data_IF_455151575002
#
_entry.id   IF_455151575002
#
_cell.length_a   1.000
_cell.length_b   1.000
_cell.length_c   1.000
_cell.angle_alpha   90.00
_cell.angle_beta   90.00
_cell.angle_gamma   90.00
#
_symmetry.space_group_name_H-M   'P 1'
#
loop_
_entity.id
_entity.type
_entity.pdbx_description
1 polymer ?
#
# COMPACT_ATOMS: atom_id res chain seq x y z
N UNK A 1 1.94 -16.57 -2.00
CA UNK A 1 2.68 -16.71 -3.47
C UNK A 1 2.35 -17.20 -4.76
N UNK A 2 0.96 -18.02 -4.73
CA UNK A 2 0.10 -17.76 -5.59
C UNK A 2 -0.07 -16.64 -7.09
N UNK A 3 -0.16 -15.61 -6.26
CA UNK A 3 -0.40 -13.98 -6.86
C UNK A 3 0.74 -14.12 -7.29
N UNK A 4 2.21 -13.21 -6.70
CA UNK A 4 3.51 -12.72 -6.84
C UNK A 4 3.92 -13.69 -8.63
N UNK A 5 3.48 -15.24 -8.45
CA UNK A 5 3.95 -16.12 -9.49
C UNK A 5 3.22 -15.08 -10.81
N UNK A 6 1.98 -15.30 -10.94
CA UNK A 6 1.14 -15.22 -11.59
C UNK A 6 1.36 -13.52 -12.32
N UNK A 7 1.83 -12.60 -11.36
CA UNK A 7 2.15 -10.91 -11.81
C UNK A 7 3.47 -11.26 -12.56
N UNK A 8 4.71 -12.03 -12.09
CA UNK A 8 5.77 -11.91 -12.70
C UNK A 8 5.32 -13.03 -14.02
N UNK A 9 4.64 -14.24 -14.18
CA UNK A 9 4.59 -14.30 -15.58
C UNK A 9 3.53 -13.53 -16.63
N UNK A 10 2.99 -12.71 -15.84
CA UNK A 10 2.17 -11.46 -16.46
C UNK A 10 3.32 -10.89 -17.08
N UNK A 11 4.42 -10.13 -16.40
CA UNK A 11 5.48 -9.35 -16.85
C UNK A 11 6.07 -10.03 -17.93
N UNK A 12 6.51 -11.19 -17.86
CA UNK A 12 7.59 -12.11 -18.73
C UNK A 12 6.36 -12.26 -20.14
N UNK A 13 5.15 -12.62 -19.82
CA UNK A 13 4.08 -12.30 -21.38
C UNK A 13 4.03 -11.47 -21.62
N UNK A 14 3.97 -10.13 -21.05
CA UNK A 14 3.76 -8.95 -21.45
C UNK A 14 5.00 -8.77 -22.50
N UNK A 15 6.24 -8.50 -21.75
CA UNK A 15 7.35 -7.94 -22.53
C UNK A 15 7.52 -9.25 -23.35
N UNK A 16 7.17 -10.58 -23.80
CA UNK A 16 7.32 -11.04 -25.11
C UNK A 16 6.12 -10.65 -26.49
N UNK A 17 5.14 -10.60 -25.82
CA UNK A 17 4.10 -9.88 -26.43
C UNK A 17 4.70 -8.47 -27.08
N UNK A 18 5.16 -7.49 -25.85
CA UNK A 18 5.21 -6.10 -26.49
C UNK A 18 6.72 -6.48 -27.92
N UNK A 19 7.44 -7.35 -27.48
CA UNK A 19 8.54 -7.27 -28.21
C UNK A 19 8.81 -8.09 -29.95
N UNK A 20 7.63 -9.08 -29.85
CA UNK A 20 7.49 -9.61 -30.96
C UNK A 20 6.20 -9.81 -31.83
N UNK A 21 4.68 -9.03 -31.21
CA UNK A 21 3.74 -9.40 -31.20
C UNK A 21 3.08 -8.13 -32.64
N UNK A 22 2.42 -8.10 -33.72
CA UNK A 22 1.63 -7.29 -34.53
C UNK A 22 1.41 -6.20 -33.52
N UNK A 23 0.99 -4.97 -33.79
CA UNK A 23 0.06 -4.13 -33.49
C UNK A 23 -1.08 -4.12 -33.21
N UNK A 24 -1.85 -5.32 -34.20
CA UNK A 24 -3.17 -5.99 -33.56
C UNK A 24 -3.08 -5.99 -32.35
N UNK A 25 -2.24 -6.96 -32.26
CA UNK A 25 -2.50 -7.91 -30.71
C UNK A 25 -2.24 -6.72 -29.54
N UNK A 26 -1.19 -5.79 -29.81
CA UNK A 26 -0.80 -4.69 -28.83
C UNK A 26 -2.04 -3.73 -28.54
N UNK A 27 -2.35 -3.23 -29.50
CA UNK A 27 -4.07 -2.50 -29.34
C UNK A 27 -5.32 -2.98 -28.73
N UNK A 28 -5.44 -4.70 -29.13
CA UNK A 28 -5.92 -5.17 -28.38
C UNK A 28 -5.79 -5.38 -26.60
N UNK A 29 -4.56 -5.64 -26.54
CA UNK A 29 -3.88 -5.51 -24.60
C UNK A 29 -4.18 -4.06 -24.28
N UNK A 30 -3.90 -2.89 -25.30
CA UNK A 30 -4.04 -1.35 -24.96
C UNK A 30 -5.61 -1.18 -24.13
N UNK A 31 -6.84 -1.74 -25.04
CA UNK A 31 -8.21 -1.85 -24.66
C UNK A 31 -8.13 -2.20 -23.27
N UNK A 32 -7.75 -3.95 -23.30
CA UNK A 32 -7.92 -4.59 -21.89
C UNK A 32 -7.32 -3.41 -20.80
N UNK A 33 -6.29 -3.09 -20.67
CA UNK A 33 -5.70 -2.29 -19.97
C UNK A 33 -6.29 -1.12 -19.76
N UNK A 34 -7.27 0.01 -20.89
CA UNK A 34 -8.16 1.18 -20.52
C UNK A 34 -9.00 0.85 -19.85
N UNK A 35 -10.26 -0.21 -20.33
CA UNK A 35 -10.93 -0.48 -19.57
C UNK A 35 -11.15 -0.80 -18.35
N UNK A 36 -10.33 -1.70 -18.00
CA UNK A 36 -10.24 -2.46 -16.93
C UNK A 36 -9.12 -0.96 -15.61
N UNK A 37 -8.37 -1.01 -16.33
CA UNK A 37 -8.04 0.88 -15.08
C UNK A 37 -8.75 1.85 -14.91
N UNK A 38 -9.85 2.16 -16.02
CA UNK A 38 -11.40 3.07 -15.94
C UNK A 38 -12.24 2.20 -14.89
N UNK A 39 -12.06 0.95 -14.85
CA UNK A 39 -12.71 0.17 -14.27
C UNK A 39 -12.05 0.09 -12.08
N UNK A 40 -11.02 -0.07 -12.57
CA UNK A 40 -10.21 0.30 -10.99
C UNK A 40 -10.46 1.96 -10.54
N UNK A 41 -10.32 2.90 -11.76
CA UNK A 41 -10.80 4.05 -11.42
C UNK A 41 -11.79 4.70 -10.84
N UNK A 42 -13.24 3.60 -11.23
CA UNK A 42 -14.43 4.21 -10.85
C UNK A 42 -14.58 3.17 -9.13
N UNK A 43 -13.98 2.22 -8.89
CA UNK A 43 -14.06 1.86 -7.44
C UNK A 43 -13.12 2.46 -6.52
N UNK A 44 -12.32 3.00 -7.06
CA UNK A 44 -11.38 3.79 -5.68
C UNK A 44 -12.33 4.64 -4.65
N UNK A 45 -12.95 5.85 -5.10
CA UNK A 45 -14.11 6.18 -4.54
C UNK A 45 -14.69 5.36 -3.44
N UNK A 46 -15.28 4.07 -3.40
CA UNK A 46 -16.01 3.31 -3.15
C UNK A 46 -14.59 2.59 -2.24
N UNK A 47 -13.47 2.06 -1.98
CA UNK A 47 -12.75 1.66 -1.52
C UNK A 47 -12.41 2.94 -0.46
N UNK A 48 -12.21 3.86 -0.35
CA UNK A 48 -12.18 4.96 0.21
C UNK A 48 -13.43 5.35 1.40
N UNK A 49 -14.22 5.62 0.41
CA UNK A 49 -15.83 6.08 1.15
C UNK A 49 -16.16 4.56 2.26
N UNK A 50 -15.80 3.26 1.93
CA UNK A 50 -16.61 2.46 2.96
C UNK A 50 -15.83 1.79 3.93
N UNK A 51 -14.69 1.21 3.57
CA UNK A 51 -13.45 1.24 4.59
C UNK A 51 -13.01 2.29 5.37
N UNK A 52 -12.61 3.65 5.16
CA UNK A 52 -12.80 4.72 6.15
C UNK A 52 -13.89 5.15 6.62
N UNK A 53 -14.94 5.00 6.52
CA UNK A 53 -16.15 5.58 7.25
C UNK A 53 -16.01 4.15 7.97
N UNK A 54 -16.28 2.85 7.69
CA UNK A 54 -16.10 1.65 8.42
C UNK A 54 -15.53 1.70 9.41
N UNK A 55 -13.94 1.95 9.49
CA UNK A 55 -12.45 2.14 9.98
C UNK A 55 -12.66 3.27 11.22
N UNK A 56 -13.04 4.27 10.84
CA UNK A 56 -13.27 5.26 11.89
C UNK A 56 -14.60 4.99 12.59
N UNK A 57 -15.69 4.70 12.25
CA UNK A 57 -16.68 4.08 12.85
C UNK A 57 -16.25 2.76 13.96
N UNK A 58 -15.50 2.21 13.88
CA UNK A 58 -14.90 0.63 14.46
C UNK A 58 -14.22 1.28 15.49
N UNK A 59 -13.65 2.65 15.52
CA UNK A 59 -12.43 2.97 16.30
C UNK A 59 -13.23 2.99 18.02
N UNK A 60 -14.31 3.13 18.37
CA UNK A 60 -15.40 3.26 19.37
C UNK A 60 -15.59 2.38 20.82
N UNK A 61 -15.54 3.05 21.71
CA UNK A 61 -15.79 2.54 23.15
C UNK A 61 -14.89 1.77 24.37
N UNK A 62 -13.65 1.58 23.72
CA UNK A 62 -13.02 0.87 24.75
C UNK A 62 -11.77 1.65 25.12
N UNK A 63 -11.35 1.91 26.17
CA UNK A 63 -10.12 3.50 26.40
C UNK A 63 -9.77 4.41 25.20
N UNK A 64 -10.99 5.15 25.41
CA UNK A 64 -10.43 6.15 24.20
C UNK A 64 -8.83 6.75 24.61
N UNK A 65 -8.60 6.74 26.02
CA UNK A 65 -6.97 6.94 25.57
C UNK A 65 -5.72 5.90 25.03
N UNK A 66 -6.24 4.80 25.22
CA UNK A 66 -5.45 3.43 24.47
C UNK A 66 -5.56 3.29 23.19
N UNK A 67 -6.63 3.67 22.78
CA UNK A 67 -6.93 3.80 21.01
C UNK A 67 -6.93 4.55 20.59
N UNK A 68 -6.83 6.14 21.39
CA UNK A 68 -5.98 7.60 20.74
C UNK A 68 -4.67 7.40 20.77
N UNK A 69 -3.99 6.48 21.97
CA UNK A 69 -2.47 6.71 21.81
C UNK A 69 -1.88 5.68 20.93
N UNK A 70 -2.61 4.40 20.77
CA UNK A 70 -2.04 3.52 19.63
C UNK A 70 -2.29 4.49 18.04
N UNK A 71 -3.17 4.60 17.74
CA UNK A 71 -3.80 5.57 16.63
C UNK A 71 -2.30 6.46 16.27
N UNK A 72 -2.44 7.43 17.45
CA UNK A 72 -1.00 8.43 17.26
C UNK A 72 0.32 7.93 16.89
N UNK A 73 0.41 6.86 17.83
CA UNK A 73 1.61 6.10 17.15
C UNK A 73 2.04 5.81 16.20
N UNK A 74 0.92 4.59 15.67
CA UNK A 74 0.64 4.25 14.72
C UNK A 74 0.82 5.21 13.15
N UNK A 75 -0.15 6.28 13.15
CA UNK A 75 0.04 7.44 12.28
C UNK A 75 1.62 8.20 12.36
N UNK A 76 2.08 8.23 13.01
CA UNK A 76 3.03 9.06 13.77
C UNK A 76 4.66 8.17 12.84
N UNK A 77 4.61 6.16 13.15
CA UNK A 77 5.13 5.99 12.53
C UNK A 77 5.58 5.43 11.79
N UNK A 78 4.05 5.54 10.97
CA UNK A 78 4.00 5.30 9.39
C UNK A 78 4.13 6.36 8.49
N UNK A 79 4.09 8.27 9.29
CA UNK A 79 4.53 9.12 8.27
C UNK A 79 5.90 9.14 8.30
N UNK A 80 6.81 8.78 9.68
CA UNK A 80 8.11 8.62 9.64
C UNK A 80 8.51 7.68 8.82
N UNK A 81 8.17 7.06 8.95
CA UNK A 81 8.48 5.47 7.65
C UNK A 81 8.36 5.92 6.40
N UNK A 82 7.48 6.58 5.90
CA UNK A 82 7.13 7.35 4.64
C UNK A 82 8.20 8.72 4.42
N UNK A 83 8.45 9.17 5.40
CA UNK A 83 9.77 10.06 5.01
C UNK A 83 11.09 9.67 5.11
N UNK A 84 11.74 8.80 5.93
CA UNK A 84 12.67 7.97 5.83
C UNK A 84 12.52 7.31 4.15
N UNK A 85 11.81 6.59 3.65
CA UNK A 85 11.61 5.88 2.67
C UNK A 85 11.73 6.81 1.63
N UNK A 86 11.54 8.12 1.36
CA UNK A 86 11.38 9.64 0.31
C UNK A 86 12.43 9.83 0.09
N UNK A 87 13.26 9.89 1.45
CA UNK A 87 14.85 10.92 1.35
C UNK A 87 15.89 9.88 1.50
N UNK A 88 15.73 8.77 1.35
CA UNK A 88 16.67 7.77 0.94
C UNK A 88 15.83 7.43 -0.94
N UNK A 89 14.92 7.43 -0.99
CA UNK A 89 14.09 7.52 -2.50
C UNK A 89 14.63 8.81 -3.99
N UNK A 90 14.57 9.85 -3.15
CA UNK A 90 15.40 10.88 -3.55
C UNK A 90 16.93 11.15 -3.82
N UNK A 91 17.78 10.43 -3.34
CA UNK A 91 18.95 10.37 -2.52
C UNK A 91 19.23 9.12 -3.98
N UNK A 92 18.89 7.89 -3.87
CA UNK A 92 19.55 6.80 -4.38
C UNK A 92 18.95 6.70 -5.87
N UNK A 93 17.29 6.97 -5.96
CA UNK A 93 17.28 6.67 -7.44
C UNK A 93 17.66 7.02 -8.52
N UNK A 94 17.43 8.94 -8.58
CA UNK A 94 18.30 9.76 -9.44
C UNK A 94 19.80 8.93 -9.75
N UNK A 95 20.62 8.17 -9.21
CA UNK A 95 21.43 7.30 -9.71
C UNK A 95 21.87 5.97 -10.45
N UNK A 96 20.82 5.46 -10.45
CA UNK A 96 19.77 4.87 -11.15
C UNK A 96 19.04 4.50 -12.31
N UNK A 97 18.36 5.48 -12.56
CA UNK A 97 17.27 6.19 -13.26
C UNK A 97 18.68 6.42 -14.72
N UNK A 98 18.18 5.58 -16.10
CA UNK A 98 19.51 5.98 -16.87
C UNK A 98 19.06 7.62 -17.23
N UNK A 99 19.80 8.12 -17.95
CA UNK A 99 19.93 9.54 -18.52
C UNK A 99 18.93 9.75 -19.19
N UNK A 100 17.86 10.01 -19.31
CA UNK A 100 17.22 10.67 -20.06
C UNK A 100 17.46 10.50 -21.59
N UNK A 101 17.85 9.03 -22.35
CA UNK A 101 17.69 8.83 -23.43
C UNK A 101 16.79 8.86 -23.89
N UNK A 102 16.85 10.25 -25.26
CA UNK A 102 15.46 10.74 -25.99
C UNK A 102 14.72 9.19 -26.11
N UNK A 103 13.94 8.81 -25.48
CA UNK A 103 13.10 8.03 -26.39
C UNK A 103 12.55 8.26 -27.34
N UNK A 104 13.38 7.12 -28.24
CA UNK A 104 13.01 6.94 -29.42
C UNK A 104 11.55 6.94 -29.81
N UNK A 105 10.88 7.64 -30.04
CA UNK A 105 9.78 7.74 -30.55
C UNK A 105 9.00 6.42 -31.02
N UNK A 106 8.62 5.93 -30.31
CA UNK A 106 8.22 4.51 -30.09
C UNK A 106 6.96 4.92 -30.77
N UNK A 107 6.05 3.98 -31.62
CA UNK A 107 5.12 4.33 -32.11
C UNK A 107 3.52 4.37 -31.19
N UNK A 108 2.99 5.06 -30.70
CA UNK A 108 2.07 5.41 -30.06
C UNK A 108 1.07 4.82 -29.96
N UNK A 109 1.27 3.71 -29.64
CA UNK A 109 -0.30 2.36 -30.35
C UNK A 109 -1.39 2.95 -29.15
N UNK A 110 -2.81 3.33 -30.13
CA UNK A 110 -4.04 3.80 -29.59
C UNK A 110 -4.68 2.47 -29.55
N UNK A 111 -5.85 2.05 -28.30
CA UNK A 111 -6.24 0.77 -28.11
C UNK A 111 -7.59 0.80 -29.25
N UNK A 112 -8.15 -0.18 -29.58
CA UNK A 112 -8.96 0.24 -30.29
C UNK A 112 -10.83 0.12 -29.17
N UNK A 113 -10.02 0.08 -28.10
CA UNK A 113 -11.71 0.45 -27.22
C UNK A 113 -11.40 1.07 -25.95
N UNK A 114 -11.74 2.56 -26.21
CA UNK A 114 -11.43 3.15 -24.63
C UNK A 114 -12.55 3.31 -24.36
N UNK A 115 -13.44 2.30 -23.18
CA UNK A 115 -14.46 2.82 -22.47
C UNK A 115 -13.77 3.78 -20.66
N UNK A 116 -14.57 4.91 -20.99
CA UNK A 116 -14.17 5.49 -19.72
C UNK A 116 -15.15 5.25 -18.91
N UNK A 117 -15.16 4.78 -17.54
CA UNK A 117 -16.23 4.83 -16.45
C UNK A 117 -15.91 6.09 -15.50
N UNK A 118 -16.24 6.61 -15.47
CA UNK A 118 -16.67 8.08 -14.75
C UNK A 118 -16.81 7.54 -13.23
N UNK A 119 -15.63 7.80 -12.36
CA UNK A 119 -15.72 7.72 -10.77
C UNK A 119 -17.39 8.36 -10.13
N UNK A 120 -17.60 7.68 -9.48
CA UNK A 120 -19.00 8.15 -8.63
C UNK A 120 -19.03 9.74 -8.20
N UNK A 121 -17.73 9.93 -7.30
CA UNK A 121 -17.28 11.07 -7.11
C UNK A 121 -15.66 11.50 -6.75
N UNK A 122 -14.90 12.29 -6.50
CA UNK A 122 -13.82 12.88 -6.89
C UNK A 122 -12.98 11.72 -5.63
N UNK A 123 -12.02 11.59 -5.60
CA UNK A 123 -11.28 10.97 -4.07
C UNK A 123 -11.19 12.12 -3.12
N UNK A 124 -11.16 13.29 -3.02
CA UNK A 124 -11.35 13.95 -2.01
C UNK A 124 -12.38 13.77 -1.43
N UNK A 125 -13.18 14.34 -2.22
CA UNK A 125 -14.95 14.34 -2.12
C UNK A 125 -15.41 12.64 -0.82
N UNK A 126 -14.89 11.43 -1.68
CA UNK A 126 -15.06 10.27 -0.86
C UNK A 126 -14.31 9.74 0.10
N UNK A 127 -13.23 10.87 0.54
CA UNK A 127 -12.50 11.03 2.00
C UNK A 127 -12.89 11.70 3.00
N UNK A 128 -13.43 13.12 2.56
CA UNK A 128 -13.93 13.94 3.59
C UNK A 128 -15.86 13.10 3.99
N UNK A 129 -16.35 12.37 3.21
CA UNK A 129 -17.39 12.15 3.38
C UNK A 129 -17.61 10.89 4.10
N UNK A 130 -16.17 9.90 3.91
CA UNK A 130 -16.19 8.74 4.69
C UNK A 130 -15.63 9.64 5.93
N UNK A 131 -15.26 10.33 6.22
CA UNK A 131 -14.61 10.72 7.68
C UNK A 131 -15.80 11.43 8.55
N UNK A 132 -16.49 12.17 7.65
CA UNK A 132 -17.78 12.52 8.01
C UNK A 132 -18.84 11.29 8.47
N UNK A 133 -19.06 10.84 7.86
CA UNK A 133 -19.83 9.71 7.82
C UNK A 133 -19.09 8.76 9.02
N UNK A 134 -18.05 8.42 9.34
CA UNK A 134 -17.38 7.44 9.63
C UNK A 134 -17.43 8.09 11.19
N UNK A 135 -16.61 9.15 11.69
CA UNK A 135 -16.79 9.92 13.06
C UNK A 135 -18.41 10.11 13.37
N UNK A 136 -19.51 10.36 12.09
CA UNK A 136 -20.80 10.71 12.73
C UNK A 136 -21.76 9.01 13.17
N UNK A 137 -21.30 8.02 12.86
CA UNK A 137 -21.45 6.60 13.36
C UNK A 137 -20.47 6.65 14.69
N UNK A 138 -19.71 7.01 14.91
CA UNK A 138 -19.00 6.98 15.87
C UNK A 138 -19.82 7.50 17.15
N UNK A 139 -19.54 8.91 16.91
CA UNK A 139 -20.50 9.45 18.12
C UNK A 139 -22.29 9.42 18.35
N UNK A 140 -23.07 9.10 17.36
CA UNK A 140 -24.41 9.37 16.86
C UNK A 140 -24.87 7.36 17.63
N UNK A 141 -23.72 6.39 17.50
CA UNK A 141 -23.69 5.00 18.49
C UNK A 141 -24.91 4.52 17.33
N UNK A 142 -24.95 4.73 15.69
CA UNK A 142 -26.28 4.65 14.54
C UNK A 142 -25.51 2.53 14.45
N UNK A 143 -26.41 1.99 14.79
CA UNK A 143 -26.65 0.77 14.59
C UNK A 143 -26.46 0.67 13.08
N UNK A 144 -27.60 1.07 12.67
CA UNK A 144 -28.00 0.63 11.39
C UNK A 144 -26.84 1.30 10.05
N UNK A 145 -26.20 2.48 10.46
CA UNK A 145 -25.12 2.70 9.52
C UNK A 145 -24.40 2.43 9.26
N UNK A 146 -23.65 2.21 10.55
CA UNK A 146 -22.21 0.92 10.86
C UNK A 146 -22.45 -0.01 10.20
N UNK A 147 -23.71 -1.09 10.03
CA UNK A 147 -24.12 -2.25 9.64
C UNK A 147 -23.80 -2.23 7.62
N UNK A 148 -24.74 -0.90 7.56
CA UNK A 148 -24.63 -0.13 5.89
C UNK A 148 -22.89 -0.42 5.35
N UNK A 149 -22.49 0.81 6.56
CA UNK A 149 -20.89 0.69 5.71
C UNK A 149 -20.05 -0.61 6.09
N UNK A 150 -20.63 -1.43 7.37
CA UNK A 150 -19.81 -2.50 7.35
C UNK A 150 -19.64 -3.47 5.87
N UNK A 151 -21.61 -3.66 5.40
CA UNK A 151 -21.33 -4.71 4.26
C UNK A 151 -20.81 -4.12 3.05
N UNK A 152 -21.11 -2.38 2.65
CA UNK A 152 -20.64 -2.16 1.35
C UNK A 152 -19.47 -2.21 1.84
N UNK A 153 -18.44 -2.35 2.63
CA UNK A 153 -17.10 -2.72 2.69
C UNK A 153 -16.92 -4.34 2.37
N UNK A 154 -17.35 -5.10 2.41
CA UNK A 154 -17.78 -6.48 2.16
C UNK A 154 -17.99 -6.46 0.60
N UNK A 155 -18.73 -6.32 0.20
CA UNK A 155 -19.04 -5.69 -1.44
C UNK A 155 -17.81 -5.42 -1.72
N UNK A 156 -17.65 -4.02 -1.51
CA UNK A 156 -15.84 -3.74 -2.34
C UNK A 156 -15.02 -4.43 -1.84
N UNK A 157 -14.43 -5.55 -0.73
CA UNK A 157 -13.74 -6.41 -0.66
C UNK A 157 -13.79 -7.91 -1.65
N UNK A 158 -15.50 -8.05 -1.65
CA UNK A 158 -15.26 -9.07 -2.97
C UNK A 158 -15.10 -8.96 -3.97
N UNK A 159 -15.60 -7.22 -4.60
CA UNK A 159 -14.61 -6.85 -5.73
C UNK A 159 -13.24 -7.00 -5.82
N UNK A 160 -13.00 -6.42 -4.78
CA UNK A 160 -11.06 -6.57 -5.11
C UNK A 160 -11.05 -8.06 -4.90
N UNK A 161 -11.68 -8.75 -4.44
CA UNK A 161 -10.75 -10.10 -3.85
C UNK A 161 -10.75 -11.42 -5.24
N UNK A 162 -12.23 -10.77 -5.64
CA UNK A 162 -12.74 -11.40 -6.91
C UNK A 162 -12.75 -11.15 -8.24
N UNK A 163 -12.97 -9.97 -8.19
CA UNK A 163 -12.66 -8.99 -10.11
C UNK A 163 -11.63 -8.65 -10.24
N UNK A 164 -10.79 -7.79 -9.34
CA UNK A 164 -9.53 -7.12 -9.66
C UNK A 164 -8.42 -8.25 -9.20
N UNK A 165 -7.74 -8.51 -8.12
CA UNK A 165 -7.04 -9.33 -8.05
C UNK A 165 -6.38 -10.10 -9.03
N UNK A 166 -7.65 -11.04 -9.45
CA UNK A 166 -7.59 -12.36 -10.09
C UNK A 166 -7.26 -11.88 -11.69
N UNK A 167 -7.62 -10.35 -12.33
CA UNK A 167 -7.17 -10.01 -13.42
C UNK A 167 -5.93 -8.90 -13.51
N UNK A 168 -5.20 -8.49 -12.65
CA UNK A 168 -4.31 -7.90 -12.35
C UNK A 168 -3.37 -8.62 -12.88
N UNK A 169 -2.88 -9.50 -13.09
CA UNK A 169 -1.78 -10.34 -13.99
C UNK A 169 -2.23 -9.93 -15.57
N UNK A 170 -3.26 -9.95 -16.64
CA UNK A 170 -3.71 -9.45 -17.57
C UNK A 170 -3.34 -8.18 -17.89
N UNK A 171 -4.02 -7.15 -16.86
CA UNK A 171 -3.26 -5.60 -16.64
C UNK A 171 -2.03 -5.37 -16.81
N UNK A 172 -1.71 -6.04 -16.20
CA UNK A 172 0.12 -6.10 -15.63
C UNK A 172 0.71 -6.51 -17.08
N UNK A 173 0.62 -7.63 -17.58
CA UNK A 173 1.01 -8.29 -19.00
C UNK A 173 0.34 -7.28 -20.33
N UNK A 174 -0.22 -6.46 -20.22
CA UNK A 174 -0.90 -5.51 -21.22
C UNK A 174 0.00 -4.30 -21.03
N UNK A 175 0.56 -3.46 -19.86
CA UNK A 175 1.54 -2.28 -19.62
C UNK A 175 2.71 -2.65 -19.85
N UNK A 176 3.29 -4.05 -19.61
CA UNK A 176 4.40 -4.57 -20.08
C UNK A 176 4.39 -4.78 -21.39
N UNK A 177 3.26 -5.53 -21.69
CA UNK A 177 3.66 -5.03 -23.84
C UNK A 177 3.92 -3.95 -24.19
N UNK A 178 2.65 -2.82 -23.90
CA UNK A 178 2.98 -1.76 -24.06
C UNK A 178 4.52 -1.14 -24.02
N UNK A 179 5.16 -0.70 -22.37
CA UNK A 179 6.25 -0.46 -22.43
C UNK A 179 7.19 -1.38 -23.57
N UNK A 180 7.64 -2.58 -23.71
CA UNK A 180 8.30 -3.33 -24.68
C UNK A 180 8.15 -3.14 -26.38
N UNK A 181 6.64 -2.69 -26.50
CA UNK A 181 6.52 -2.20 -27.51
C UNK A 181 7.46 -0.76 -27.92
N UNK A 182 7.32 0.09 -27.20
CA UNK A 182 7.99 1.43 -26.79
C UNK A 182 9.54 1.67 -26.56
N UNK A 183 9.76 0.12 -26.34
CA UNK A 183 11.32 0.27 -26.44
C UNK A 183 11.70 0.25 -24.77
N UNK A 184 10.99 1.11 -23.70
CA UNK A 184 11.49 1.59 -22.68
C UNK A 184 11.21 0.30 -21.09
N UNK A 185 11.10 -0.55 -21.60
CA UNK A 185 10.60 -1.68 -20.66
C UNK A 185 12.07 -2.23 -20.14
N UNK A 186 13.13 -2.55 -20.54
CA UNK A 186 14.87 -2.95 -20.11
C UNK A 186 14.88 -1.79 -19.30
N UNK A 187 15.04 -0.63 -19.27
CA UNK A 187 15.11 0.59 -17.92
C UNK A 187 14.36 0.61 -17.04
N UNK A 188 12.81 0.21 -17.49
CA UNK A 188 11.73 0.31 -16.60
C UNK A 188 12.15 -0.91 -15.47
N UNK A 189 12.75 -2.02 -15.96
CA UNK A 189 13.35 -2.91 -15.37
C UNK A 189 14.19 -2.99 -14.48
N UNK A 190 15.17 -2.53 -15.12
CA UNK A 190 16.53 -1.83 -13.74
C UNK A 190 15.67 -1.08 -12.65
N UNK A 191 15.17 0.17 -13.22
CA UNK A 191 14.72 0.97 -11.99
C UNK A 191 13.92 0.44 -11.06
N UNK A 192 13.22 -0.73 -11.68
CA UNK A 192 12.11 -1.58 -10.61
C UNK A 192 13.07 -2.37 -9.61
N UNK A 193 14.28 -3.09 -10.05
CA UNK A 193 14.95 -4.52 -9.73
C UNK A 193 15.41 -3.05 -8.12
N UNK A 194 16.65 -2.13 -8.13
CA UNK A 194 16.40 -1.27 -7.53
C UNK A 194 15.73 -0.90 -6.55
N UNK A 195 14.46 -0.17 -7.24
CA UNK A 195 13.46 0.14 -5.84
C UNK A 195 12.85 -1.29 -5.33
N UNK A 196 12.76 -2.26 -5.28
CA UNK A 196 12.33 -3.60 -4.84
C UNK A 196 13.77 -3.55 -3.72
N UNK A 197 14.58 -3.76 -4.04
CA UNK A 197 15.75 -3.97 -3.41
C UNK A 197 15.85 -2.70 -2.23
N UNK A 198 15.82 -1.54 -2.59
CA UNK A 198 15.46 -0.73 -1.69
C UNK A 198 15.07 -0.43 -0.63
N UNK A 199 13.45 -0.89 -1.18
CA UNK A 199 12.35 -0.93 -0.21
C UNK A 199 12.05 -2.10 0.61
N UNK A 200 12.52 -3.37 0.17
CA UNK A 200 12.99 -4.21 1.40
C UNK A 200 14.16 -4.00 2.18
N UNK A 201 15.36 -3.35 2.19
CA UNK A 201 16.35 -2.88 2.94
C UNK A 201 15.73 -1.82 3.96
N UNK A 202 14.98 -1.13 3.61
CA UNK A 202 14.01 0.26 4.27
C UNK A 202 13.33 -0.41 5.12
N UNK A 203 13.16 -1.59 5.23
CA UNK A 203 11.90 -1.94 5.90
C UNK A 203 12.51 -2.70 7.16
N UNK A 204 13.82 -3.47 6.56
CA UNK A 204 14.33 -4.18 7.88
C UNK A 204 14.85 -2.75 8.61
N UNK A 205 15.99 -1.37 7.82
CA UNK A 205 15.92 -0.31 8.76
C UNK A 205 15.00 0.41 9.78
N UNK A 206 14.02 0.43 8.97
CA UNK A 206 12.57 1.10 9.88
C UNK A 206 12.58 0.06 10.67
N UNK A 207 12.53 -1.38 10.77
CA UNK A 207 12.03 -2.58 12.13
C UNK A 207 12.82 -2.21 13.27
N UNK A 208 14.82 -1.91 12.54
CA UNK A 208 15.41 -1.92 13.41
C UNK A 208 15.10 -0.18 14.54
N UNK A 209 14.99 0.96 13.84
CA UNK A 209 14.40 1.80 14.56
C UNK A 209 13.42 1.70 15.40
N UNK A 210 12.12 1.70 14.94
CA UNK A 210 11.10 0.78 15.78
C UNK A 210 11.57 0.08 16.94
N UNK A 211 11.95 -1.26 17.09
CA UNK A 211 12.73 -1.95 17.85
C UNK A 211 13.57 -1.78 18.75
N UNK A 212 14.72 -0.32 18.35
CA UNK A 212 15.49 0.06 19.43
C UNK A 212 15.04 1.33 19.91
N UNK A 213 14.27 1.94 19.51
CA UNK A 213 13.08 3.00 19.85
C UNK A 213 12.35 2.42 21.00
N UNK A 214 11.37 1.36 21.04
CA UNK A 214 11.01 0.86 22.00
C UNK A 214 11.42 -0.23 23.12
N UNK A 215 12.33 -0.93 22.59
CA UNK A 215 13.56 -1.15 23.59
C UNK A 215 14.29 0.13 24.94
N UNK A 216 14.51 0.94 24.35
CA UNK A 216 15.48 2.00 25.00
C UNK A 216 14.00 2.56 26.01
N UNK A 217 12.84 2.62 25.26
CA UNK A 217 11.50 3.19 25.89
C UNK A 217 11.30 2.04 27.20
N UNK A 218 11.20 1.09 27.21
CA UNK A 218 10.50 -0.22 27.79
C UNK A 218 11.90 -0.91 28.40
N UNK A 219 13.11 -0.69 28.66
CA UNK A 219 14.08 -1.65 29.06
C UNK A 219 13.96 -2.65 28.52
N UNK A 220 13.99 -3.01 27.42
CA UNK A 220 14.20 -4.38 26.74
C UNK A 220 15.11 -4.28 25.87
N UNK A 221 15.86 -5.70 25.74
CA UNK A 221 16.71 -5.47 24.39
C UNK A 221 15.78 -6.04 22.75
N UNK A 222 16.51 -4.62 22.32
CA UNK A 222 15.59 -4.73 20.91
C UNK A 222 15.82 -5.63 20.01
N UNK A 223 17.23 -6.63 19.92
CA UNK A 223 17.32 -7.78 19.37
C UNK A 223 16.51 -8.76 19.83
N UNK A 224 16.31 -9.24 20.72
CA UNK A 224 15.27 -10.17 21.75
C UNK A 224 13.90 -9.38 21.49
N UNK A 225 13.33 -8.58 21.15
CA UNK A 225 12.38 -8.21 20.50
C UNK A 225 11.97 -8.82 19.30
N UNK A 226 12.86 -8.28 18.60
CA UNK A 226 12.73 -8.19 16.57
C UNK A 226 12.90 -9.94 17.04
N UNK A 227 13.61 -10.97 17.25
CA UNK A 227 13.94 -12.09 17.27
C UNK A 227 12.63 -13.29 18.03
N UNK A 228 11.85 -12.03 18.48
CA UNK A 228 9.96 -12.96 18.63
C UNK A 228 9.92 -13.03 17.97
N UNK A 229 9.24 -11.62 16.75
CA UNK A 229 8.25 -11.45 15.97
C UNK A 229 8.74 -12.49 14.74
N UNK A 230 10.04 -12.65 14.83
CA UNK A 230 10.10 -13.49 13.21
C UNK A 230 9.18 -14.71 12.60
N UNK A 231 8.46 -15.46 13.90
CA UNK A 231 7.02 -16.05 13.68
C UNK A 231 6.54 -15.83 12.27
N UNK A 232 6.17 -14.65 12.95
CA UNK A 232 5.01 -12.76 12.30
C UNK A 232 5.49 -12.77 11.09
N UNK A 233 6.98 -12.63 11.12
CA UNK A 233 7.65 -12.01 9.82
C UNK A 233 7.50 -12.77 8.87
N UNK A 234 8.09 -14.18 8.77
CA UNK A 234 7.88 -15.37 7.91
C UNK A 234 6.50 -15.49 7.62
N UNK A 235 5.12 -15.29 8.68
CA UNK A 235 4.07 -16.02 8.66
C UNK A 235 4.26 -14.87 7.63
N UNK A 236 3.74 -13.77 7.71
CA UNK A 236 3.16 -12.70 6.50
C UNK A 236 3.84 -12.79 5.31
N UNK A 237 5.09 -13.22 5.17
CA UNK A 237 5.62 -13.40 3.75
C UNK A 237 4.68 -14.28 3.15
N UNK A 238 4.68 -15.82 3.62
CA UNK A 238 3.53 -16.46 3.06
C UNK A 238 2.00 -16.22 2.79
N UNK A 239 1.41 -15.73 4.05
CA UNK A 239 -0.13 -14.91 3.83
C UNK A 239 -0.39 -13.94 3.20
N UNK A 240 0.50 -13.25 2.75
CA UNK A 240 0.54 -11.59 2.25
C UNK A 240 -0.83 -10.99 3.09
N UNK A 241 -1.12 -11.22 4.46
CA UNK A 241 -2.19 -10.33 4.82
C UNK A 241 -2.04 -10.30 6.41
N UNK A 242 -1.69 -9.55 7.08
CA UNK A 242 -1.77 -8.50 8.01
C UNK A 242 -3.00 -9.21 9.09
N UNK A 243 -3.88 -9.58 8.60
CA UNK A 243 -5.28 -10.02 9.47
C UNK A 243 -5.07 -11.76 9.13
N UNK A 244 -4.44 -12.03 8.63
CA UNK A 244 -4.59 -13.77 8.59
C UNK A 244 -3.31 -14.03 9.38
N UNK A 245 -2.45 -13.20 9.74
CA UNK A 245 -0.92 -12.96 10.66
C UNK A 245 -1.31 -12.59 12.05
N UNK A 246 -2.41 -12.30 12.07
CA UNK A 246 -3.20 -11.89 13.74
C UNK A 246 -2.98 -12.91 14.74
N UNK A 247 -3.20 -13.95 15.01
CA UNK A 247 -3.00 -15.43 15.59
C UNK A 247 -1.12 -15.47 15.77
N UNK A 248 -0.45 -15.30 14.97
CA UNK A 248 1.05 -15.57 14.81
C UNK A 248 1.78 -14.52 15.44
N UNK A 249 1.12 -13.17 15.19
CA UNK A 249 1.40 -12.07 15.80
C UNK A 249 0.96 -12.13 17.48
N UNK A 250 0.19 -11.98 17.70
CA UNK A 250 -0.26 -12.49 19.31
C UNK A 250 0.30 -12.89 20.19
N UNK A 251 0.80 -14.21 19.52
CA UNK A 251 1.79 -14.92 20.40
C UNK A 251 3.35 -14.64 20.24
N UNK A 252 3.46 -13.86 19.45
CA UNK A 252 4.87 -13.53 18.81
C UNK A 252 5.10 -11.76 20.00
N UNK A 253 3.95 -11.01 20.44
CA UNK A 253 3.90 -10.03 21.12
C UNK A 253 3.75 -10.27 22.08
N UNK A 254 3.09 -11.61 22.67
CA UNK A 254 3.35 -12.02 24.24
C UNK A 254 4.24 -12.77 24.86
N UNK A 255 5.07 -12.94 23.73
CA UNK A 255 6.77 -13.46 24.24
C UNK A 255 7.26 -12.69 24.33
N UNK A 256 7.11 -10.62 23.71
CA UNK A 256 7.73 -9.90 24.21
C UNK A 256 7.48 -9.59 25.43
N UNK A 257 6.68 -10.70 26.33
CA UNK A 257 6.39 -9.94 27.87
C UNK A 257 5.68 -8.64 27.63
N UNK A 258 4.46 -8.13 26.52
CA UNK A 258 3.73 -7.30 26.25
C UNK A 258 2.38 -7.65 27.23
N UNK A 259 1.28 -7.08 28.76
CA UNK A 259 0.44 -7.32 28.78
C UNK A 259 -0.67 -8.22 28.14
N UNK A 260 -1.25 -9.25 28.06
CA UNK A 260 -2.24 -10.31 27.17
C UNK A 260 -3.75 -8.92 27.09
N UNK A 261 -3.97 -8.14 27.92
CA UNK A 261 -5.14 -7.43 27.38
C UNK A 261 -4.51 -6.11 26.29
N UNK A 262 -3.36 -5.77 26.76
CA UNK A 262 -2.67 -4.64 25.61
C UNK A 262 -2.38 -5.41 24.22
N UNK A 263 -1.92 -6.66 24.30
CA UNK A 263 -1.58 -7.57 23.34
C UNK A 263 -2.63 -7.65 22.05
N UNK A 264 -3.73 -8.28 23.00
CA UNK A 264 -5.11 -8.66 22.86
C UNK A 264 -6.25 -7.65 21.85
N UNK A 265 -5.72 -6.44 22.18
CA UNK A 265 -6.69 -5.27 21.47
C UNK A 265 -5.75 -4.69 20.89
N UNK A 266 -4.63 -4.37 20.78
CA UNK A 266 -3.56 -3.79 19.97
C UNK A 266 -2.79 -4.32 18.91
N UNK A 267 -2.79 -5.42 18.93
CA UNK A 267 -2.18 -6.17 17.76
C UNK A 267 -3.54 -5.79 16.58
N UNK A 268 -4.74 -6.65 17.07
CA UNK A 268 -6.21 -6.41 15.84
C UNK A 268 -6.25 -5.06 15.59
N UNK A 269 -5.94 -4.27 16.19
CA UNK A 269 -6.20 -2.95 16.32
C UNK A 269 -4.47 -2.28 14.81
N UNK A 270 -3.49 -2.43 15.12
CA UNK A 270 -2.17 -2.37 14.57
C UNK A 270 -2.47 -2.97 13.55
N UNK A 271 -2.42 -4.47 13.03
CA UNK A 271 -2.85 -4.84 11.85
C UNK A 271 -3.99 -3.89 10.48
N UNK A 272 -4.62 -3.52 11.45
CA UNK A 272 -5.63 -2.52 10.45
C UNK A 272 -5.12 -0.92 10.09
N UNK A 273 -4.88 -0.48 11.19
CA UNK A 273 -4.02 0.95 11.16
C UNK A 273 -2.81 1.34 10.85
N UNK A 274 -1.48 0.69 10.89
CA UNK A 274 -0.35 0.91 11.10
C UNK A 274 0.26 -0.14 10.10
N UNK A 275 0.48 0.53 8.47
CA UNK A 275 0.90 -0.20 7.46
C UNK A 275 1.86 0.66 6.72
N UNK A 276 3.10 0.79 7.82
CA UNK A 276 4.42 1.77 7.92
C UNK A 276 5.19 1.24 6.46
N UNK A 277 5.23 -0.49 6.90
CA UNK A 277 6.20 -1.05 5.48
C UNK A 277 5.52 -0.74 4.09
N UNK A 278 3.83 -1.09 3.76
CA UNK A 278 3.45 -0.53 2.49
C UNK A 278 3.58 0.80 2.61
N UNK A 279 3.53 1.86 3.54
CA UNK A 279 4.08 3.51 3.01
C UNK A 279 5.57 3.12 2.54
N UNK A 280 6.14 2.81 2.93
CA UNK A 280 7.70 2.74 2.11
C UNK A 280 7.66 2.28 0.94
N UNK A 281 6.94 1.23 0.56
CA UNK A 281 6.96 0.63 -0.51
C UNK A 281 6.47 1.70 -1.37
N UNK A 282 4.93 2.32 -0.85
CA UNK A 282 4.64 3.10 -1.97
C UNK A 282 5.01 4.34 -2.33
N UNK A 283 5.94 5.14 -1.39
CA UNK A 283 6.58 6.18 -1.08
C UNK A 283 8.04 6.06 -2.57
N UNK A 284 8.67 4.68 -2.13
CA UNK A 284 10.08 4.48 -3.38
C UNK A 284 9.31 4.24 -5.20
N UNK A 285 8.29 3.79 -5.05
CA UNK A 285 7.41 3.54 -6.06
C UNK A 285 6.83 4.23 -6.51
N UNK A 286 6.84 5.64 -5.66
CA UNK A 286 6.17 6.92 -6.41
C UNK A 286 7.12 7.89 -7.40
N UNK A 287 8.24 8.03 -5.86
CA UNK A 287 9.26 8.89 -6.29
C UNK A 287 10.04 7.80 -8.07
N UNK A 288 9.72 6.54 -7.96
CA UNK A 288 10.26 5.68 -9.04
C UNK A 288 9.70 5.92 -10.55
N UNK A 289 8.02 6.07 -10.35
CA UNK A 289 7.30 6.41 -11.37
C UNK A 289 7.11 7.86 -11.82
N UNK A 290 7.03 8.65 -10.47
CA UNK A 290 7.55 10.36 -11.38
C UNK A 290 8.69 10.22 -11.93
N UNK A 291 9.58 9.73 -11.92
CA UNK A 291 11.04 9.83 -12.51
C UNK A 291 11.42 9.28 -14.02
N UNK A 292 10.28 8.04 -13.81
CA UNK A 292 10.34 6.90 -15.20
C UNK A 292 9.33 8.05 -16.20
N UNK A 293 8.51 8.70 -15.63
CA UNK A 293 7.33 9.17 -16.35
C UNK A 293 7.89 10.82 -17.28
N UNK A 294 8.02 11.37 -18.19
CA UNK A 294 8.34 12.56 -18.61
C UNK A 294 7.43 13.47 -18.45
N UNK A 295 6.01 13.05 -18.40
CA UNK A 295 4.88 14.34 -17.88
C UNK A 295 4.44 14.29 -16.80
N UNK A 296 5.40 13.49 -15.54
CA UNK A 296 4.98 13.68 -14.17
C UNK A 296 6.06 14.85 -13.94
N UNK A 297 5.12 15.70 -12.78
CA UNK A 297 6.32 16.67 -12.56
C UNK A 297 7.55 15.63 -11.51
N UNK A 298 8.79 16.18 -11.47
CA UNK A 298 10.21 15.74 -10.71
C UNK A 298 9.24 15.60 -8.76
N UNK A 299 10.22 14.32 -8.15
CA UNK A 299 9.54 14.43 -7.18
C UNK A 299 10.28 15.55 -6.07
N UNK A 300 9.46 16.18 -5.43
CA UNK A 300 10.19 17.50 -5.01
C UNK A 300 9.56 17.26 -2.79
N UNK A 301 10.12 17.91 -1.80
CA UNK A 301 9.72 17.80 -0.83
C UNK A 301 8.59 18.44 -0.67
N UNK A 302 8.28 19.64 -1.22
CA UNK A 302 6.95 20.38 -1.37
C UNK A 302 5.68 19.49 -1.88
N UNK A 303 5.91 18.68 -2.74
CA UNK A 303 4.85 17.43 -3.53
C UNK A 303 4.95 16.28 -2.51
N UNK A 304 6.19 15.70 -2.02
CA UNK A 304 5.57 14.41 -1.49
C UNK A 304 5.06 14.47 0.04
N UNK A 305 5.89 15.63 1.10
CA UNK A 305 5.06 15.66 2.22
C UNK A 305 3.57 15.30 1.89
N UNK A 306 2.83 16.58 1.95
CA UNK A 306 1.27 16.27 1.68
C UNK A 306 0.82 14.81 1.44
N UNK A 307 1.68 14.35 0.22
CA UNK A 307 1.43 12.92 -0.19
C UNK A 307 1.34 11.95 1.06
N UNK A 308 2.97 11.78 1.92
CA UNK A 308 3.21 10.70 2.62
C UNK A 308 2.17 11.12 4.02
N UNK A 309 1.72 12.57 4.62
CA UNK A 309 0.68 12.73 5.20
C UNK A 309 -0.85 12.12 5.10
N UNK A 310 -1.21 12.39 3.96
CA UNK A 310 -2.35 11.55 3.39
C UNK A 310 -2.22 9.93 2.83
N UNK A 311 -1.08 9.67 2.63
CA UNK A 311 -1.03 8.11 2.54
C UNK A 311 -1.05 7.74 4.49
N UNK A 312 -0.40 8.09 5.38
CA UNK A 312 -0.24 8.07 6.78
C UNK A 312 -1.98 8.06 7.28
N UNK A 313 -3.12 9.11 6.77
CA UNK A 313 -4.19 9.03 7.27
C UNK A 313 -5.06 7.68 6.70
N UNK A 314 -4.98 7.53 5.06
CA UNK A 314 -5.41 6.39 4.61
C UNK A 314 -5.20 4.75 5.02
N UNK A 315 -3.99 4.72 4.72
CA UNK A 315 -3.66 3.51 5.72
C UNK A 315 -3.79 3.24 7.01
N UNK A 316 -4.78 3.76 7.82
CA UNK A 316 -5.67 3.55 8.98
C UNK A 316 -6.60 3.02 8.53
N UNK A 317 -7.40 2.94 7.51
CA UNK A 317 -8.51 2.39 7.25
C UNK A 317 -7.98 1.23 5.89
N UNK A 318 -7.08 1.81 5.15
CA UNK A 318 -6.64 0.35 4.46
C UNK A 318 -6.79 -0.86 4.54
N UNK A 319 -7.30 -1.91 3.71
CA UNK A 319 -7.86 -3.44 4.19
C UNK A 319 -6.04 -3.87 4.36
N UNK A 320 -6.08 -4.61 5.32
CA UNK A 320 -5.11 -5.92 5.33
C UNK A 320 -5.36 -6.81 4.56
N UNK A 321 -5.67 -7.02 3.41
CA UNK A 321 -5.52 -8.08 3.06
C UNK A 321 -4.68 -7.66 1.44
N UNK A 322 -4.17 -8.64 0.79
CA UNK A 322 -3.28 -8.40 -0.85
C UNK A 322 -3.75 -7.65 -1.50
N UNK A 323 -2.61 -6.46 -1.32
CA UNK A 323 -2.75 -5.21 -2.47
C UNK A 323 -3.80 -4.32 -1.58
N UNK A 324 -4.24 -4.29 -0.26
CA UNK A 324 -5.69 -3.84 0.39
C UNK A 324 -4.67 -1.97 -0.05
N UNK A 325 -3.37 -2.07 0.44
CA UNK A 325 -2.77 -0.52 0.77
C UNK A 325 -2.59 0.03 -0.48
N UNK A 326 -1.94 -0.08 -1.18
CA UNK A 326 -1.64 0.39 -2.55
C UNK A 326 -3.61 0.40 -3.37
N UNK A 327 -4.46 -0.49 -3.11
CA UNK A 327 -5.43 -0.11 -3.83
C UNK A 327 -6.33 1.31 -3.04
N UNK A 328 -5.94 1.17 -1.46
CA UNK A 328 -6.59 2.45 -1.02
C UNK A 328 -5.85 4.00 -1.14
N UNK A 329 -4.39 3.49 -1.58
CA UNK A 329 -3.34 4.42 -2.24
C UNK A 329 -3.68 5.07 -3.43
N UNK A 330 -4.47 4.65 -4.58
CA UNK A 330 -4.34 4.70 -5.60
C UNK A 330 -5.21 5.98 -5.82
N UNK A 331 -6.56 6.39 -5.39
CA UNK A 331 -7.27 8.20 -5.45
C UNK A 331 -5.52 9.02 -4.67
N UNK A 332 -5.09 8.66 -4.07
CA UNK A 332 -4.41 10.36 -3.64
C UNK A 332 -3.19 10.37 -4.59
N UNK A 333 -2.51 9.17 -5.60
CA UNK A 333 -2.07 8.87 -6.23
C UNK A 333 -2.11 9.86 -7.48
N UNK A 334 -3.42 9.56 -7.82
CA UNK A 334 -4.26 9.95 -8.94
C UNK A 334 -4.37 11.66 -8.79
N UNK A 335 -4.95 12.08 -7.70
CA UNK A 335 -5.68 13.18 -7.49
C UNK A 335 -4.55 14.19 -6.87
N UNK A 336 -3.10 13.96 -6.22
CA UNK A 336 -2.03 15.03 -5.60
C UNK A 336 -1.12 14.31 -6.60
N UNK A 337 -0.71 13.76 -7.45
CA UNK A 337 0.41 13.36 -7.76
C UNK A 337 0.31 13.37 -9.75
N UNK A 338 -1.04 13.35 -9.79
CA UNK A 338 -1.46 13.21 -11.53
C UNK A 338 -1.13 11.85 -12.20
N UNK A 339 -1.00 11.09 -11.14
CA UNK A 339 -0.84 9.53 -12.08
C UNK A 339 -1.86 9.41 -13.15
N UNK A 340 -1.53 9.00 -14.21
CA UNK A 340 -2.31 8.74 -15.00
C UNK A 340 -2.89 7.06 -14.80
N UNK A 341 -2.62 6.12 -16.14
CA UNK A 341 -3.47 4.87 -15.79
C UNK A 341 -2.36 4.08 -15.99
N UNK A 342 -0.92 4.62 -17.00
CA UNK A 342 -0.16 3.53 -17.27
C UNK A 342 0.59 4.04 -15.66
N UNK A 343 0.88 5.53 -15.09
CA UNK A 343 1.95 5.43 -13.88
C UNK A 343 1.22 4.79 -12.87
N UNK A 344 0.15 4.89 -12.88
CA UNK A 344 -1.13 3.27 -11.90
C UNK A 344 -0.98 2.45 -12.00
N UNK A 345 -1.26 1.52 -13.58
CA UNK A 345 -0.28 0.22 -13.41
C UNK A 345 1.18 0.08 -13.17
N UNK A 346 1.77 0.42 -13.35
CA UNK A 346 3.52 0.49 -12.44
C UNK A 346 3.12 0.68 -11.14
N UNK A 347 2.68 1.11 -10.73
CA UNK A 347 2.02 1.45 -8.97
C UNK A 347 1.96 0.19 -8.23
N UNK A 348 0.61 -0.47 -9.11
CA UNK A 348 0.20 -1.79 -8.74
C UNK A 348 1.53 -3.00 -8.99
N UNK A 349 1.81 -2.62 -9.83
CA UNK A 349 3.26 -3.96 -10.81
C UNK A 349 3.59 -4.08 -9.23
N UNK A 350 4.84 -2.83 -9.48
CA UNK A 350 5.82 -2.42 -8.71
C UNK A 350 5.67 -2.85 -7.16
N UNK A 351 4.33 -2.59 -6.58
CA UNK A 351 3.59 -2.55 -5.22
C UNK A 351 3.30 -4.54 -4.64
N UNK A 352 2.69 -5.13 -5.66
CA UNK A 352 2.38 -6.26 -5.47
C UNK A 352 3.35 -6.97 -5.83
N UNK A 353 4.09 -6.71 -6.51
CA UNK A 353 5.71 -7.71 -6.76
C UNK A 353 6.51 -8.22 -5.37
N UNK A 354 6.10 -7.20 -4.20
CA UNK A 354 6.95 -7.22 -2.80
C UNK A 354 6.08 -7.18 -1.49
N UNK A 355 4.78 -6.40 -2.00
CA UNK A 355 3.64 -6.50 -1.04
C UNK A 355 3.59 -7.78 0.17
N UNK A 356 4.29 -8.36 0.38
CA UNK A 356 4.32 -9.81 1.69
C UNK A 356 5.38 -9.23 2.14
N UNK A 357 6.60 -8.63 1.71
CA UNK A 357 7.47 -8.34 2.43
C UNK A 357 7.23 -6.51 3.09
N UNK A 358 6.57 -5.98 2.93
CA UNK A 358 5.56 -4.99 3.34
C UNK A 358 4.78 -5.26 4.60
N UNK A 359 4.03 -6.15 4.07
CA UNK A 359 3.24 -7.22 4.74
C UNK A 359 4.09 -7.14 6.26
N UNK A 360 4.86 -7.89 6.05
CA UNK A 360 5.63 -8.67 6.98
C UNK A 360 6.77 -7.23 8.02
N UNK A 361 6.71 -6.24 7.66
CA UNK A 361 7.52 -5.39 7.88
C UNK A 361 6.17 -4.37 9.13
N UNK A 362 5.13 -4.48 8.63
CA UNK A 362 3.62 -4.11 9.09
C UNK A 362 3.60 -4.60 10.32
N UNK A 363 3.00 -6.28 10.23
CA UNK A 363 3.08 -6.72 11.29
C UNK A 363 4.52 -7.08 12.71
N UNK A 364 5.27 -6.48 12.11
CA UNK A 364 6.35 -6.58 13.35
C UNK A 364 6.73 -5.67 13.34
N UNK A 365 6.30 -4.56 13.02
CA UNK A 365 5.90 -3.32 13.80
C UNK A 365 5.30 -2.84 14.63
N UNK A 366 3.92 -3.57 14.38
CA UNK A 366 3.17 -3.84 15.34
C UNK A 366 3.23 -4.47 16.67
N UNK A 367 3.83 -5.43 16.52
CA UNK A 367 4.62 -5.26 17.93
C UNK A 367 5.31 -4.11 18.72
N UNK A 368 6.26 -3.47 18.11
CA UNK A 368 7.04 -2.29 18.56
C UNK A 368 6.26 -1.23 19.10
N UNK A 369 5.06 -1.24 18.65
CA UNK A 369 3.89 -0.50 18.90
C UNK A 369 3.43 -0.74 20.54
N UNK A 370 3.15 -2.16 20.22
CA UNK A 370 2.27 -2.65 21.67
C UNK A 370 3.48 -2.93 22.26
N UNK A 371 4.67 -2.98 22.40
CA UNK A 371 5.58 -2.72 23.71
C UNK A 371 5.36 -1.83 24.20
N UNK A 372 5.53 -0.84 23.34
CA UNK A 372 5.37 0.87 24.00
C UNK A 372 4.33 0.99 24.18
N UNK A 373 3.52 1.00 24.00
CA UNK A 373 1.42 1.18 24.51
C UNK A 373 1.56 0.39 25.88
N UNK A 374 2.30 -1.14 25.98
CA UNK A 374 2.52 -1.63 26.93
C UNK A 374 2.93 -0.74 28.56
N UNK A 375 3.81 -0.03 27.88
CA UNK A 375 4.62 0.57 28.69
C UNK A 375 3.97 2.09 29.17
N UNK A 376 3.01 2.32 28.35
CA UNK A 376 2.84 3.77 28.67
C UNK A 376 1.49 3.39 30.01
N UNK A 377 0.09 2.13 29.31
CA UNK A 377 -0.51 1.85 30.28
C UNK A 377 -0.12 1.19 31.75
N UNK A 378 1.51 1.08 32.03
CA UNK A 378 2.40 0.90 32.64
C UNK A 378 2.04 1.96 34.08
N UNK A 379 2.38 3.14 33.46
CA UNK A 379 2.27 4.64 34.03
C UNK A 379 1.45 5.33 34.15
N UNK A 380 0.04 4.63 33.86
CA UNK A 380 -1.21 5.40 33.41
C UNK A 380 -1.66 5.33 35.14
#
# INVERSE_FOLDING_TARGET
>A
MKLVLKLIAGIIIGIILGLISPEFVIRVLLSIKAIFGSFIGFIIPFIILFFIASGVAGLGKKSGRLVGTTVGIAYLSTVLAGLVAFIIAITVIPFTSPEQSVIAEGSSFEPFLQLEIAPLMGVITALVTAFVFGIGIAKTESQMLKTIFDEGKKIIDLVIAKIIIPFLPIYIASIFAELAAEGTVFDTLKVFGVVLLLAIATHWVWIIIQYVSAGAYSGKNPFTLIKNMLPAYFTAIGTMSSAATIPVTLRSVKKNKVKDEVADFGVPLCATIHLSGSVITIVFCAVAVMMLTPDLAQPTFATMLPVIFMLGLIMVAAPGVPGGAIMAALGILTTMLGFGEAAMGLMIALYMAQDSFGTAANVTGDGAINVVIDKIEEKA
#
